data_IF_019658334996
#
_entry.id   IF_019658334996
#
_cell.length_a   1.000
_cell.length_b   1.000
_cell.length_c   1.000
_cell.angle_alpha   90.00
_cell.angle_beta   90.00
_cell.angle_gamma   90.00
#
_symmetry.space_group_name_H-M   'P 1'
#
loop_
_entity.id
_entity.type
_entity.pdbx_description
1 polymer ?
#
# COMPACT_ATOMS: atom_id res chain seq x y z
N UNK A 1 13.44 18.61 2.54
CA UNK A 1 12.00 17.81 3.15
C UNK A 1 11.46 18.24 3.98
N UNK A 2 11.93 18.22 5.21
CA UNK A 2 11.05 18.54 6.46
C UNK A 2 9.81 19.54 6.21
N UNK A 3 10.17 20.91 5.78
CA UNK A 3 9.83 21.95 5.14
C UNK A 3 8.82 21.64 4.11
N UNK A 4 9.07 21.09 3.09
CA UNK A 4 8.31 20.69 2.01
C UNK A 4 6.98 19.68 2.22
N UNK A 5 7.83 18.78 3.82
CA UNK A 5 6.28 18.03 3.83
C UNK A 5 5.37 18.81 4.49
N UNK A 6 5.93 19.63 5.15
CA UNK A 6 5.08 20.43 6.11
C UNK A 6 4.10 21.04 5.88
N UNK A 7 4.91 21.61 4.46
CA UNK A 7 3.72 22.75 3.30
C UNK A 7 3.06 21.74 2.51
N UNK A 8 3.46 20.70 2.61
CA UNK A 8 2.21 19.92 1.57
C UNK A 8 1.15 19.43 2.17
N UNK A 9 1.64 19.05 3.78
CA UNK A 9 0.65 18.69 4.83
C UNK A 9 -0.42 19.58 5.29
N UNK A 10 0.02 20.65 5.41
CA UNK A 10 -0.64 21.79 5.62
C UNK A 10 -1.85 22.35 4.87
N UNK A 11 -0.86 22.71 3.79
CA UNK A 11 -1.72 22.91 2.42
C UNK A 11 -2.87 22.35 2.22
N UNK A 12 -3.00 20.71 2.18
CA UNK A 12 -4.30 19.87 2.30
C UNK A 12 -4.87 20.12 2.92
N UNK A 13 -4.86 20.48 4.42
CA UNK A 13 -5.45 20.68 5.53
C UNK A 13 -6.20 22.13 5.51
N UNK A 14 -5.80 23.26 4.82
CA UNK A 14 -6.10 24.54 4.80
C UNK A 14 -7.17 24.16 3.20
N UNK A 15 -7.03 23.50 2.51
CA UNK A 15 -7.83 23.60 1.30
C UNK A 15 -8.87 22.67 1.03
N UNK A 16 -8.86 21.58 2.30
CA UNK A 16 -10.24 20.64 2.22
C UNK A 16 -11.19 21.83 3.52
N UNK A 17 -10.85 23.03 4.30
CA UNK A 17 -11.45 23.90 4.73
C UNK A 17 -12.69 24.45 3.57
N UNK A 18 -11.99 24.83 2.21
CA UNK A 18 -13.02 25.40 1.09
C UNK A 18 -13.79 24.06 0.02
N UNK A 19 -13.70 23.20 0.54
CA UNK A 19 -14.28 21.78 -0.40
C UNK A 19 -16.04 21.52 -0.01
N UNK A 20 -16.54 21.64 -0.30
CA UNK A 20 -18.12 21.72 -0.01
C UNK A 20 -17.86 19.64 -0.35
N UNK A 21 -18.06 18.87 0.57
CA UNK A 21 -18.04 17.81 0.94
C UNK A 21 -19.86 17.09 0.33
N UNK A 22 -19.45 17.04 -1.23
CA UNK A 22 -20.50 16.65 -2.09
C UNK A 22 -20.32 14.82 -1.65
N UNK A 23 -21.38 14.22 -2.38
CA UNK A 23 -21.22 12.46 -2.00
C UNK A 23 -20.32 12.56 -2.82
N UNK A 24 -19.89 12.82 -3.83
CA UNK A 24 -18.42 12.02 -4.87
C UNK A 24 -17.66 12.60 -4.24
N UNK A 25 -16.86 13.65 -3.83
CA UNK A 25 -15.81 13.84 -2.89
C UNK A 25 -15.80 13.20 -1.34
N UNK A 26 -16.74 12.33 -1.05
CA UNK A 26 -16.11 11.60 0.51
C UNK A 26 -16.41 10.38 -0.47
N UNK A 27 -17.11 9.51 -1.41
CA UNK A 27 -16.51 8.41 -1.97
C UNK A 27 -14.88 7.96 -2.40
N UNK A 28 -14.49 9.13 -3.01
CA UNK A 28 -13.16 9.75 -3.19
C UNK A 28 -12.59 9.26 -2.26
N UNK A 29 -12.59 10.30 -0.75
CA UNK A 29 -11.46 10.44 0.38
C UNK A 29 -12.01 8.80 0.55
N UNK A 30 -13.07 8.24 1.10
CA UNK A 30 -13.14 6.95 1.29
C UNK A 30 -12.21 5.71 0.93
N UNK A 31 -11.77 5.68 -0.29
CA UNK A 31 -10.94 5.24 -1.40
C UNK A 31 -9.73 5.39 -1.38
N UNK A 32 -8.88 6.84 -0.79
CA UNK A 32 -8.21 7.05 -0.86
C UNK A 32 -6.89 6.35 0.21
N UNK A 33 -7.32 5.94 0.99
CA UNK A 33 -6.59 4.51 2.15
C UNK A 33 -6.04 3.83 1.61
N UNK A 34 -7.00 2.87 1.10
CA UNK A 34 -6.93 1.80 0.36
C UNK A 34 -5.80 2.24 -1.29
N UNK A 35 -5.60 3.13 -1.92
CA UNK A 35 -5.03 3.74 -2.91
C UNK A 35 -3.97 4.12 -2.32
N UNK A 36 -3.46 4.78 -1.71
CA UNK A 36 -2.21 5.29 -1.22
C UNK A 36 -1.33 4.03 -0.42
N UNK A 37 -2.16 3.25 0.11
CA UNK A 37 -1.15 2.02 0.49
C UNK A 37 -1.04 1.11 -1.15
N UNK A 38 -1.68 0.86 -1.79
CA UNK A 38 -1.53 0.37 -3.47
C UNK A 38 -0.36 0.78 -3.85
N UNK A 39 -0.34 2.17 -3.82
CA UNK A 39 0.81 3.37 -4.40
C UNK A 39 2.19 2.96 -4.14
N UNK A 40 1.90 2.74 -2.73
CA UNK A 40 3.26 2.45 -2.36
C UNK A 40 3.61 1.15 -2.34
N UNK A 41 3.21 0.35 -2.28
CA UNK A 41 3.62 -1.68 -2.34
C UNK A 41 3.56 -1.46 -3.60
N UNK A 42 2.97 -1.46 -4.40
CA UNK A 42 3.46 -1.56 -6.10
C UNK A 42 4.78 -1.64 -6.37
N UNK A 43 5.35 -0.56 -6.74
CA UNK A 43 6.55 -0.23 -7.05
C UNK A 43 7.59 -0.77 -6.29
N UNK A 44 7.12 -1.25 -4.67
CA UNK A 44 8.24 -1.66 -4.05
C UNK A 44 8.17 -2.85 -4.22
N UNK A 45 6.98 -3.70 -4.53
CA UNK A 45 6.72 -5.48 -5.04
C UNK A 45 7.49 -5.29 -6.39
N UNK A 46 7.49 -4.34 -7.77
CA UNK A 46 8.07 -4.33 -8.78
C UNK A 46 9.53 -4.22 -8.88
N UNK A 47 10.05 -3.33 -7.55
CA UNK A 47 11.40 -2.84 -7.44
C UNK A 47 12.30 -4.32 -7.00
N UNK A 48 11.45 -5.14 -6.38
CA UNK A 48 12.07 -6.50 -6.13
C UNK A 48 11.83 -7.60 -6.81
N UNK A 49 11.74 -7.15 -8.21
CA UNK A 49 11.38 -8.15 -9.19
C UNK A 49 10.18 -9.19 -9.19
N UNK A 50 10.33 -10.44 -9.71
CA UNK A 50 8.83 -11.90 -9.79
C UNK A 50 9.34 -12.29 -8.34
N UNK A 51 9.99 -12.70 -7.71
CA UNK A 51 10.12 -13.02 -6.06
C UNK A 51 9.31 -12.08 -5.60
N UNK A 52 9.41 -10.52 -5.69
CA UNK A 52 9.28 -9.62 -4.81
C UNK A 52 7.31 -9.86 -4.94
N UNK A 53 6.63 -9.72 -6.23
CA UNK A 53 5.47 -9.62 -6.45
C UNK A 53 5.00 -10.86 -6.28
N UNK A 54 5.56 -12.14 -6.42
CA UNK A 54 4.82 -13.36 -5.81
C UNK A 54 4.77 -13.10 -4.35
N UNK A 55 5.78 -12.49 -3.81
CA UNK A 55 5.73 -12.46 -2.12
C UNK A 55 4.50 -11.85 -1.40
N UNK A 56 4.63 -10.27 -1.84
CA UNK A 56 3.53 -9.47 -2.10
C UNK A 56 2.14 -10.32 -2.09
N UNK A 57 1.78 -10.82 -3.30
CA UNK A 57 0.43 -11.64 -3.70
C UNK A 57 -0.09 -12.62 -2.60
N UNK A 58 1.18 -13.64 -2.35
CA UNK A 58 0.92 -14.14 -1.40
C UNK A 58 0.32 -14.10 0.16
N UNK A 59 1.50 -12.80 0.74
CA UNK A 59 1.11 -12.18 1.52
C UNK A 59 -0.49 -11.16 1.84
N UNK A 60 -0.78 -11.02 0.59
CA UNK A 60 -2.31 -10.52 0.90
C UNK A 60 -3.44 -11.57 0.75
N UNK A 61 -3.31 -12.24 -0.28
CA UNK A 61 -3.97 -13.73 -0.11
C UNK A 61 -4.66 -14.29 1.28
N UNK A 62 -2.94 -14.63 2.19
CA UNK A 62 -3.23 -15.42 3.66
C UNK A 62 -3.59 -14.07 4.19
N UNK A 63 -3.56 -12.98 4.24
CA UNK A 63 -4.27 -11.63 4.87
C UNK A 63 -5.99 -11.80 4.61
N UNK A 64 -5.70 -12.52 3.25
CA UNK A 64 -7.83 -11.84 3.07
C UNK A 64 -8.19 -12.94 3.49
N UNK A 65 -7.78 -14.47 3.62
CA UNK A 65 -8.04 -15.55 4.37
C UNK A 65 -8.17 -15.44 5.76
N UNK A 66 -6.78 -15.89 6.32
CA UNK A 66 -6.60 -15.37 7.70
C UNK A 66 -7.06 -14.39 8.66
N UNK A 67 -7.20 -13.10 8.08
CA UNK A 67 -7.13 -11.94 8.52
C UNK A 67 -6.31 -11.32 9.85
N UNK A 68 -5.13 -12.53 9.62
CA UNK A 68 -3.85 -12.16 10.92
C UNK A 68 -2.72 -11.46 9.66
N UNK A 69 -2.47 -10.57 10.41
CA UNK A 69 -1.26 -9.69 9.48
C UNK A 69 0.40 -10.63 9.56
N UNK A 70 0.39 -10.74 10.69
CA UNK A 70 1.34 -11.70 10.93
C UNK A 70 1.42 -13.09 10.03
N UNK A 71 0.68 -13.55 10.19
CA UNK A 71 0.88 -14.65 9.35
C UNK A 71 0.59 -14.47 7.41
N UNK A 72 -0.02 -13.46 7.23
CA UNK A 72 0.29 -12.70 6.04
C UNK A 72 2.11 -12.59 5.30
N UNK A 73 2.69 -12.01 7.07
CA UNK A 73 3.61 -11.26 6.69
C UNK A 73 5.03 -12.37 6.39
N UNK A 74 4.73 -13.30 7.12
CA UNK A 74 5.55 -14.53 7.52
C UNK A 74 5.26 -15.72 5.82
N UNK A 75 4.33 -15.41 5.59
CA UNK A 75 4.08 -16.42 4.15
C UNK A 75 4.30 -15.47 3.20
N UNK A 76 3.76 -14.39 3.13
CA UNK A 76 4.83 -13.23 2.07
C UNK A 76 6.19 -13.22 1.83
N UNK A 77 7.01 -13.30 2.97
CA UNK A 77 8.33 -13.43 3.11
C UNK A 77 8.74 -14.78 2.66
N UNK A 78 8.40 -15.86 2.93
CA UNK A 78 8.70 -17.15 3.25
C UNK A 78 8.41 -17.83 1.51
N UNK A 79 7.20 -17.48 0.41
CA UNK A 79 7.58 -17.15 -0.86
C UNK A 79 8.33 -16.25 -1.10
N UNK A 80 8.56 -15.43 -1.33
CA UNK A 80 9.62 -14.07 -1.60
C UNK A 80 11.20 -14.81 -1.43
N UNK A 81 11.72 -15.52 -0.30
CA UNK A 81 12.57 -15.96 -0.20
C UNK A 81 12.70 -17.53 -0.89
N UNK A 82 11.51 -18.07 -1.07
CA UNK A 82 11.51 -19.31 -2.06
C UNK A 82 11.83 -19.46 -3.18
N UNK A 83 11.05 -18.41 -4.13
CA UNK A 83 11.04 -18.07 -5.15
C UNK A 83 12.50 -17.31 -5.88
N UNK A 84 12.78 -16.48 -4.59
CA UNK A 84 14.27 -15.88 -5.19
C UNK A 84 15.14 -17.18 -4.97
N UNK A 85 15.08 -18.46 -4.15
CA UNK A 85 16.04 -19.50 -3.87
C UNK A 85 16.28 -20.09 -5.46
N UNK A 86 14.99 -20.17 -6.26
CA UNK A 86 14.88 -21.29 -7.49
C UNK A 86 15.79 -20.50 -8.60
N UNK A 87 16.45 -19.24 -8.41
CA UNK A 87 17.07 -18.56 -9.59
C UNK A 87 16.06 -17.37 -9.90
N UNK A 88 15.08 -17.02 -9.67
CA UNK A 88 14.06 -15.66 -10.00
C UNK A 88 14.49 -14.52 -9.16
#
# INVERSE_FOLDING_TARGET
>A
MAATTYVCRSFGYFLMGYVPLTPRVRRGLEALPGAVVVSIVVPGAVAAGPAGIAGVIAGMVVMAVTRHDILGLLVGCAVAVGVRSAGL
#
